data_IF_520162733209
#
_entry.id   IF_520162733209
#
_cell.length_a   1.000
_cell.length_b   1.000
_cell.length_c   1.000
_cell.angle_alpha   90.00
_cell.angle_beta   90.00
_cell.angle_gamma   90.00
#
_symmetry.space_group_name_H-M   'P 1'
#
loop_
_entity.id
_entity.type
_entity.pdbx_description
1 polymer ?
#
# COMPACT_ATOMS: atom_id res chain seq x y z
N UNK A 1 21.20 39.96 9.74
CA UNK A 1 20.25 39.53 8.75
C UNK A 1 19.23 38.38 8.78
N UNK A 2 17.71 38.66 8.75
CA UNK A 2 16.91 37.78 9.37
C UNK A 2 17.12 36.81 8.16
N UNK A 3 17.15 35.53 8.47
CA UNK A 3 16.73 34.68 7.38
C UNK A 3 15.93 34.24 6.78
N UNK A 4 15.18 33.82 5.19
CA UNK A 4 14.19 33.59 5.02
C UNK A 4 13.84 32.27 5.98
N UNK A 5 12.54 32.37 6.12
CA UNK A 5 11.64 31.25 6.78
C UNK A 5 11.03 30.57 5.67
N UNK A 6 10.70 29.25 5.54
CA UNK A 6 10.01 28.50 4.48
C UNK A 6 8.86 27.39 5.18
N UNK A 7 7.92 27.39 4.75
CA UNK A 7 7.46 26.28 5.61
C UNK A 7 7.12 25.17 4.19
N UNK A 8 6.66 23.96 4.37
CA UNK A 8 6.20 23.09 3.75
C UNK A 8 5.46 21.78 4.40
N UNK A 9 4.21 22.15 3.31
CA UNK A 9 3.31 21.05 3.48
C UNK A 9 2.68 19.94 2.35
N UNK A 10 2.64 19.06 2.86
CA UNK A 10 1.97 18.15 1.78
C UNK A 10 0.70 18.39 1.04
N UNK A 11 1.07 18.48 -0.36
CA UNK A 11 0.08 18.55 -1.40
C UNK A 11 -0.68 17.13 -1.47
N UNK A 12 -2.50 17.37 -0.90
CA UNK A 12 -2.81 16.28 -1.19
C UNK A 12 -3.45 15.55 -2.37
N UNK A 13 -3.68 16.98 -3.40
CA UNK A 13 -4.15 16.55 -4.79
C UNK A 13 -2.69 15.94 -5.45
N UNK A 14 -1.67 15.79 -5.39
CA UNK A 14 -0.15 15.45 -6.09
C UNK A 14 -0.19 13.73 -6.41
N UNK A 15 -1.13 13.11 -6.19
CA UNK A 15 -1.19 11.99 -6.55
C UNK A 15 -0.22 11.50 -8.35
N UNK A 16 -0.29 12.51 -9.03
CA UNK A 16 0.18 12.24 -10.42
C UNK A 16 1.66 12.74 -10.54
N UNK A 17 2.00 13.52 -9.28
CA UNK A 17 3.64 13.81 -9.33
C UNK A 17 4.32 12.42 -9.87
N UNK A 18 5.34 12.35 -10.60
CA UNK A 18 6.69 11.67 -11.11
C UNK A 18 7.87 11.72 -9.66
N UNK A 19 7.67 12.91 -8.79
CA UNK A 19 8.92 12.78 -7.84
C UNK A 19 8.28 13.35 -6.38
N UNK A 20 9.16 12.68 -5.69
CA UNK A 20 8.61 12.76 -4.30
C UNK A 20 8.35 14.36 -3.84
N UNK A 21 9.30 15.36 -4.48
CA UNK A 21 9.45 16.78 -4.25
C UNK A 21 8.17 17.26 -4.84
N UNK A 22 7.20 16.98 -5.76
CA UNK A 22 5.95 17.38 -6.30
C UNK A 22 4.87 17.15 -5.01
N UNK A 23 5.17 16.23 -4.05
CA UNK A 23 4.12 16.15 -3.06
C UNK A 23 3.99 17.28 -2.35
N UNK A 24 5.47 18.12 -2.35
CA UNK A 24 5.09 19.62 -0.90
C UNK A 24 5.23 20.73 -1.71
N UNK A 25 4.18 21.26 -1.26
CA UNK A 25 4.26 22.94 -1.44
C UNK A 25 5.58 23.51 -0.31
N UNK A 26 5.80 24.44 -1.01
CA UNK A 26 6.57 25.02 -0.19
C UNK A 26 6.30 26.88 -0.28
N UNK A 27 5.99 27.45 0.55
CA UNK A 27 5.61 29.07 0.67
C UNK A 27 6.84 29.52 1.38
N UNK A 28 7.65 30.63 1.07
CA UNK A 28 8.86 31.40 1.45
C UNK A 28 8.38 32.90 2.43
N UNK A 29 8.03 32.87 2.93
CA UNK A 29 8.30 34.09 3.80
C UNK A 29 9.43 34.79 4.51
N UNK A 30 9.26 36.27 4.72
CA UNK A 30 10.21 37.19 4.76
C UNK A 30 10.17 37.22 6.33
N UNK A 31 9.54 36.87 6.87
CA UNK A 31 9.37 37.05 8.28
C UNK A 31 8.53 35.87 9.03
N UNK A 32 8.87 35.01 9.87
CA UNK A 32 8.27 34.65 11.53
C UNK A 32 6.76 35.11 11.45
N UNK A 33 6.45 36.71 11.50
CA UNK A 33 5.24 37.54 11.48
C UNK A 33 3.98 37.77 10.44
N UNK A 34 5.13 36.94 8.95
CA UNK A 34 3.89 37.03 8.10
C UNK A 34 3.36 35.63 7.73
N UNK A 35 3.50 34.80 8.88
CA UNK A 35 3.05 33.45 8.49
C UNK A 35 1.90 33.07 9.48
N UNK A 36 0.67 33.85 9.07
CA UNK A 36 -0.63 34.06 9.61
C UNK A 36 -1.21 32.22 9.17
N UNK A 37 -0.58 31.51 10.17
CA UNK A 37 -1.39 30.28 9.55
C UNK A 37 -1.77 29.50 10.58
N UNK A 38 -3.26 29.33 11.04
CA UNK A 38 -3.66 28.56 11.85
C UNK A 38 -3.26 27.12 11.27
N UNK A 39 -2.01 26.38 12.26
CA UNK A 39 -1.79 25.08 11.81
C UNK A 39 -2.77 23.96 12.07
N UNK A 40 -3.50 24.48 13.05
CA UNK A 40 -4.90 23.46 13.82
C UNK A 40 -5.91 23.71 12.16
N UNK A 41 -6.61 24.68 11.98
CA UNK A 41 -7.16 25.01 10.63
C UNK A 41 -6.38 24.00 9.64
N UNK A 42 -5.55 24.11 9.46
CA UNK A 42 -4.24 23.70 7.94
C UNK A 42 -4.44 21.94 8.33
N UNK A 43 -4.40 21.54 9.23
CA UNK A 43 -4.27 19.87 9.55
C UNK A 43 -5.63 19.41 9.65
N UNK A 44 -6.11 20.07 10.06
CA UNK A 44 -7.75 19.89 9.64
C UNK A 44 -8.59 19.77 8.45
N UNK A 45 -8.30 20.26 7.52
CA UNK A 45 -8.14 20.81 6.34
C UNK A 45 -7.59 19.92 5.19
N UNK A 46 -6.43 19.46 5.49
CA UNK A 46 -5.42 18.45 5.35
C UNK A 46 -6.46 16.80 5.46
N UNK A 47 -6.55 16.80 6.82
CA UNK A 47 -7.09 15.84 7.09
C UNK A 47 -8.18 15.60 6.75
N UNK A 48 -8.97 16.71 6.56
CA UNK A 48 -10.51 16.49 6.06
C UNK A 48 -10.46 16.01 4.37
N UNK A 49 -9.03 16.61 3.73
CA UNK A 49 -9.10 16.58 2.33
C UNK A 49 -8.53 15.03 2.03
N UNK A 50 -7.97 14.71 2.92
CA UNK A 50 -7.41 13.23 2.61
C UNK A 50 -8.64 12.22 3.14
N UNK A 51 -8.95 12.51 4.20
CA UNK A 51 -10.44 11.53 4.23
C UNK A 51 -12.02 11.19 3.66
N UNK A 52 -11.66 12.56 2.45
CA UNK A 52 -12.12 12.62 1.46
C UNK A 52 -12.10 11.66 0.17
N UNK A 53 -11.03 11.65 -0.29
CA UNK A 53 -9.98 11.06 -1.19
C UNK A 53 -10.07 9.48 -0.57
N UNK A 54 -9.68 9.06 0.13
CA UNK A 54 -9.66 7.51 0.86
C UNK A 54 -11.42 6.94 0.62
N UNK A 55 -12.29 7.73 1.03
CA UNK A 55 -13.83 7.65 0.93
C UNK A 55 -14.01 7.34 -0.49
N UNK A 56 -13.31 8.83 -1.43
CA UNK A 56 -13.94 8.15 -2.76
C UNK A 56 -13.51 6.95 -3.74
N UNK A 57 -12.44 7.17 -3.11
CA UNK A 57 -11.38 5.68 -3.85
C UNK A 57 -12.34 4.43 -3.29
N UNK A 58 -12.57 3.93 -2.02
CA UNK A 58 -12.92 3.21 -1.23
C UNK A 58 -14.83 3.03 -2.04
N UNK A 59 -15.39 4.37 -2.14
CA UNK A 59 -16.74 4.11 -2.91
C UNK A 59 -16.89 3.52 -4.35
N UNK A 60 -15.73 3.82 -5.29
CA UNK A 60 -15.30 3.50 -6.21
C UNK A 60 -15.32 1.78 -6.92
N UNK A 61 -15.38 0.85 -5.99
CA UNK A 61 -14.72 -0.29 -6.34
C UNK A 61 -15.36 -1.63 -5.39
N UNK A 62 -15.43 -1.10 -4.29
CA UNK A 62 -16.16 -1.70 -2.95
C UNK A 62 -14.72 -3.28 -3.09
N UNK A 63 -13.52 -3.45 -3.75
CA UNK A 63 -12.45 -3.88 -4.11
C UNK A 63 -11.32 -3.54 -2.78
N UNK A 64 -11.04 -4.98 -2.09
CA UNK A 64 -10.08 -4.68 -1.35
C UNK A 64 -8.49 -4.04 -2.20
N UNK A 65 -8.06 -3.30 -1.83
CA UNK A 65 -6.87 -3.06 -2.13
C UNK A 65 -5.16 -3.24 -1.11
N UNK A 66 -4.15 -3.89 -2.56
CA UNK A 66 -3.23 -4.13 -2.13
C UNK A 66 -1.94 -3.95 -3.26
N UNK A 67 -0.87 -4.27 -2.40
CA UNK A 67 0.62 -3.94 -2.81
C UNK A 67 1.12 -5.03 -3.19
N UNK A 68 1.06 -5.48 -4.50
CA UNK A 68 2.24 -7.01 -4.10
C UNK A 68 3.54 -6.67 -4.47
N UNK A 69 4.32 -7.53 -3.42
CA UNK A 69 5.92 -8.07 -3.14
C UNK A 69 6.46 -8.85 -3.28
N UNK A 70 7.20 -8.52 -4.54
CA UNK A 70 8.15 -9.97 -4.68
C UNK A 70 9.34 -9.94 -4.35
N UNK A 71 10.70 -11.23 -4.02
CA UNK A 71 11.95 -11.32 -4.33
C UNK A 71 11.90 -12.28 -5.44
N UNK A 72 13.15 -12.16 -5.98
CA UNK A 72 13.38 -13.04 -7.29
C UNK A 72 15.12 -13.13 -7.27
N UNK A 73 15.68 -13.92 -8.04
CA UNK A 73 16.64 -13.70 -8.49
C UNK A 73 17.22 -13.28 -9.87
N UNK A 74 15.88 -13.04 -10.51
CA UNK A 74 16.34 -12.96 -11.86
C UNK A 74 15.42 -11.84 -12.05
N UNK A 75 14.93 -10.94 -13.22
CA UNK A 75 13.90 -10.81 -13.80
C UNK A 75 12.74 -11.23 -14.31
N UNK A 76 13.02 -12.27 -15.12
CA UNK A 76 12.55 -13.09 -16.01
C UNK A 76 11.62 -13.93 -15.03
N UNK A 77 12.33 -14.19 -13.91
CA UNK A 77 11.30 -15.10 -13.55
C UNK A 77 10.17 -14.17 -12.53
N UNK A 78 10.91 -12.84 -12.36
CA UNK A 78 9.49 -11.97 -12.23
C UNK A 78 8.24 -11.69 -12.84
N UNK A 79 8.70 -11.93 -13.75
CA UNK A 79 7.17 -11.37 -15.05
C UNK A 79 6.47 -12.17 -14.81
N UNK A 80 6.55 -13.40 -15.08
CA UNK A 80 5.50 -14.69 -15.22
C UNK A 80 4.78 -14.78 -13.96
N UNK A 81 5.71 -14.56 -12.52
CA UNK A 81 5.06 -15.03 -11.19
C UNK A 81 4.24 -13.44 -10.77
N UNK A 82 4.08 -12.48 -11.44
CA UNK A 82 3.85 -11.48 -10.89
C UNK A 82 2.40 -11.25 -11.64
N UNK A 83 2.49 -11.32 -12.43
CA UNK A 83 0.95 -11.80 -13.39
C UNK A 83 0.42 -13.00 -13.16
N UNK A 84 0.70 -13.96 -12.75
CA UNK A 84 -0.04 -15.25 -12.26
C UNK A 84 -0.71 -14.55 -10.86
N UNK A 85 0.41 -13.81 -10.23
CA UNK A 85 -0.38 -13.42 -8.47
C UNK A 85 -1.36 -11.95 -8.54
N UNK A 86 -1.03 -11.61 -10.13
CA UNK A 86 -2.61 -10.40 -10.37
C UNK A 86 -3.49 -10.72 -11.03
N UNK A 87 -3.39 -12.19 -11.48
CA UNK A 87 -4.61 -13.04 -11.72
C UNK A 87 -5.63 -14.08 -10.85
N UNK A 88 -4.59 -14.39 -9.80
CA UNK A 88 -4.95 -14.88 -8.42
C UNK A 88 -5.94 -13.74 -7.43
N UNK A 89 -5.31 -12.49 -7.72
CA UNK A 89 -5.61 -11.14 -7.01
C UNK A 89 -7.22 -10.75 -6.65
N UNK A 90 -7.49 -10.92 -8.14
CA UNK A 90 -8.14 -10.29 -9.32
C UNK A 90 -9.78 -11.48 -9.03
N UNK A 91 -8.80 -12.82 -9.13
CA UNK A 91 -9.96 -13.75 -8.52
C UNK A 91 -10.62 -13.71 -6.97
N UNK A 92 -9.70 -13.61 -6.32
CA UNK A 92 -9.95 -13.36 -4.79
C UNK A 92 -10.53 -12.41 -4.64
N UNK A 93 -11.26 -11.55 -5.54
CA UNK A 93 -11.66 -10.08 -5.46
C UNK A 93 -10.65 -8.36 -4.51
N UNK A 94 -9.59 -9.16 -5.39
CA UNK A 94 -8.49 -8.24 -4.74
C UNK A 94 -7.69 -7.57 -5.80
N UNK A 95 -7.71 -5.85 -5.86
CA UNK A 95 -7.12 -4.91 -6.52
C UNK A 95 -5.45 -4.86 -6.35
N UNK A 96 -4.58 -5.35 -7.03
CA UNK A 96 -3.48 -4.80 -7.10
C UNK A 96 -3.22 -3.23 -7.66
N UNK A 97 -2.79 -2.48 -6.90
CA UNK A 97 -2.48 -0.99 -7.19
C UNK A 97 -1.31 -1.01 -7.72
N UNK A 98 -0.33 -1.48 -7.18
CA UNK A 98 1.16 -1.42 -7.56
C UNK A 98 1.68 -2.47 -6.90
N UNK A 99 3.20 -2.61 -7.40
CA UNK A 99 3.47 -4.09 -7.47
C UNK A 99 5.95 -3.60 -6.91
N UNK A 100 5.72 -3.70 -6.19
CA UNK A 100 7.93 -3.53 -5.53
C UNK A 100 8.11 -5.23 -5.84
N UNK A 101 9.59 -4.96 -6.17
CA UNK A 101 9.89 -6.02 -6.84
C UNK A 101 11.47 -5.63 -6.15
N UNK A 102 11.88 -6.75 -5.39
CA UNK A 102 13.29 -7.11 -4.97
C UNK A 102 13.93 -8.11 -6.04
N UNK A 103 15.17 -7.45 -6.60
CA UNK A 103 16.10 -8.68 -7.37
C UNK A 103 17.01 -9.10 -5.97
N UNK A 104 17.55 -10.66 -6.01
CA UNK A 104 18.44 -10.83 -4.78
C UNK A 104 18.46 -12.62 -5.08
N UNK A 105 20.07 -13.07 -4.70
CA UNK A 105 20.21 -14.22 -4.99
C UNK A 105 18.66 -15.12 -3.58
N UNK A 106 18.10 -14.50 -2.39
CA UNK A 106 17.98 -15.32 -1.54
C UNK A 106 16.86 -14.16 -0.82
N UNK A 107 15.79 -15.05 -0.31
CA UNK A 107 14.94 -13.88 0.45
C UNK A 107 15.57 -13.65 1.52
N UNK A 108 15.28 -12.55 2.81
CA UNK A 108 15.82 -12.21 4.05
C UNK A 108 15.12 -13.18 4.62
N UNK A 109 15.67 -13.73 5.40
CA UNK A 109 15.24 -14.77 6.35
C UNK A 109 14.31 -14.39 7.70
N UNK A 110 14.24 -12.82 7.92
CA UNK A 110 13.24 -12.21 8.80
C UNK A 110 12.57 -11.22 8.23
N UNK A 111 12.64 -11.06 7.16
CA UNK A 111 11.31 -10.17 6.46
C UNK A 111 11.09 -9.83 5.38
N UNK A 112 11.66 -11.19 4.48
CA UNK A 112 11.98 -11.85 2.72
C UNK A 112 12.35 -10.46 2.17
N UNK A 113 12.34 -9.60 2.55
CA UNK A 113 12.76 -8.26 1.73
C UNK A 113 13.67 -7.36 2.53
N UNK A 114 14.75 -6.90 2.32
CA UNK A 114 15.49 -6.14 3.26
C UNK A 114 14.83 -4.96 3.68
N UNK A 115 15.11 -4.57 4.95
CA UNK A 115 14.85 -3.77 6.23
C UNK A 115 14.26 -2.40 5.11
N UNK A 116 15.13 -1.81 4.66
CA UNK A 116 14.91 -0.49 3.47
C UNK A 116 14.01 -0.56 2.60
N UNK A 117 14.04 -1.88 1.90
CA UNK A 117 12.89 -2.00 1.04
C UNK A 117 11.41 -2.37 1.97
N UNK A 118 11.43 -3.11 2.85
CA UNK A 118 9.89 -2.69 3.68
C UNK A 118 9.58 -1.50 4.16
N UNK A 119 10.65 -0.82 4.31
CA UNK A 119 10.23 0.73 4.85
C UNK A 119 9.66 1.47 3.57
N UNK A 120 10.25 1.38 2.52
CA UNK A 120 9.94 1.69 1.26
C UNK A 120 7.97 1.11 0.70
N UNK A 121 7.99 -0.13 1.06
CA UNK A 121 6.59 -0.79 0.93
C UNK A 121 5.78 -0.04 1.43
N UNK A 122 5.95 0.54 3.03
CA UNK A 122 5.33 0.64 4.35
C UNK A 122 4.61 2.23 3.54
N UNK A 123 5.78 3.29 3.13
CA UNK A 123 5.74 4.60 2.40
C UNK A 123 4.63 4.43 1.62
N UNK A 124 4.76 3.55 0.29
CA UNK A 124 3.99 3.03 -0.67
C UNK A 124 2.33 2.99 -0.35
N UNK A 125 2.00 2.15 0.59
CA UNK A 125 1.41 1.68 0.99
C UNK A 125 0.03 2.86 1.57
N UNK A 126 1.18 3.76 2.28
CA UNK A 126 0.93 5.04 2.89
C UNK A 126 0.43 6.03 1.89
N UNK A 127 1.14 6.08 0.92
CA UNK A 127 1.00 7.46 -0.17
C UNK A 127 -0.48 6.57 -0.95
N UNK A 128 -0.63 5.47 -1.34
CA UNK A 128 -1.64 5.00 -2.12
C UNK A 128 -2.91 4.40 -1.67
N UNK A 129 -3.03 4.41 0.18
CA UNK A 129 -3.81 4.03 0.82
C UNK A 129 -4.21 2.96 0.66
N UNK A 130 -3.33 1.89 1.13
CA UNK A 130 -3.61 0.55 1.02
C UNK A 130 -3.61 -0.46 2.36
N UNK A 131 -4.61 -1.08 2.14
CA UNK A 131 -4.78 -1.88 3.58
C UNK A 131 -4.21 -3.50 3.66
N UNK A 132 -3.63 -3.96 2.80
CA UNK A 132 -2.96 -4.95 2.55
C UNK A 132 -2.30 -5.43 1.87
N UNK A 133 -0.63 -6.08 2.37
CA UNK A 133 0.26 -6.60 1.89
C UNK A 133 0.49 -7.55 1.19
N UNK A 134 0.43 -8.32 0.18
CA UNK A 134 0.51 -9.75 -0.65
C UNK A 134 1.80 -10.01 -0.72
N UNK A 135 2.47 -10.92 -0.17
CA UNK A 135 3.85 -11.53 -0.91
C UNK A 135 3.77 -12.64 -1.95
N UNK A 136 4.60 -12.55 -2.96
CA UNK A 136 4.96 -13.75 -3.41
C UNK A 136 5.98 -14.72 -3.34
N UNK A 137 5.57 -15.18 -1.75
CA UNK A 137 6.22 -15.83 -1.41
C UNK A 137 5.62 -16.57 0.21
N UNK A 138 5.59 -17.50 0.31
CA UNK A 138 4.90 -18.49 2.14
C UNK A 138 5.81 -17.69 2.84
N UNK A 139 4.99 -17.27 3.26
CA UNK A 139 5.51 -16.67 4.91
C UNK A 139 5.31 -17.80 6.07
N UNK A 140 6.41 -17.95 6.68
CA UNK A 140 6.63 -18.45 8.13
C UNK A 140 6.05 -17.47 9.16
N UNK A 141 5.23 -18.11 10.00
CA UNK A 141 4.71 -17.50 11.04
C UNK A 141 5.31 -15.81 11.66
N UNK A 142 6.61 -16.59 11.63
CA UNK A 142 7.50 -15.64 12.08
C UNK A 142 7.80 -14.19 11.43
N UNK A 143 7.65 -14.98 10.03
CA UNK A 143 8.03 -13.51 8.68
C UNK A 143 6.93 -13.05 8.71
N UNK A 144 5.91 -13.23 9.09
CA UNK A 144 4.38 -12.53 8.74
C UNK A 144 3.97 -11.79 9.80
N UNK A 145 4.41 -12.23 11.12
CA UNK A 145 4.30 -11.65 12.18
C UNK A 145 5.59 -10.50 12.11
N UNK A 146 6.48 -10.40 12.03
CA UNK A 146 7.48 -9.18 11.87
C UNK A 146 6.73 -8.73 11.07
N UNK A 147 7.04 -9.08 9.62
CA UNK A 147 6.18 -7.50 8.95
C UNK A 147 4.99 -6.60 9.26
N UNK A 148 3.96 -8.11 9.63
CA UNK A 148 2.75 -7.21 10.19
C UNK A 148 2.82 -5.62 11.27
N UNK A 149 4.07 -6.62 12.13
CA UNK A 149 4.04 -5.57 13.29
C UNK A 149 5.23 -4.65 12.94
N UNK A 150 5.83 -4.35 11.95
CA UNK A 150 6.57 -3.44 10.84
C UNK A 150 5.50 -2.28 10.07
N UNK A 151 4.95 -2.87 9.64
CA UNK A 151 3.81 -1.90 8.98
C UNK A 151 2.66 -1.98 9.31
N UNK A 152 2.04 -2.19 10.36
CA UNK A 152 0.82 -2.26 10.94
C UNK A 152 -0.05 -2.10 9.82
N UNK A 153 0.11 -3.34 9.21
CA UNK A 153 -1.01 -3.28 7.83
C UNK A 153 -1.21 -5.23 8.07
N UNK A 154 -2.51 -5.34 6.70
CA UNK A 154 -2.71 -6.93 7.01
C UNK A 154 -1.54 -7.23 5.92
N UNK A 155 -1.17 -8.51 6.36
CA UNK A 155 0.00 -9.42 5.40
C UNK A 155 -1.02 -10.72 5.49
N UNK A 156 -0.48 -11.30 4.06
CA UNK A 156 -0.95 -12.92 3.21
C UNK A 156 0.00 -12.85 2.62
N UNK A 157 0.10 -14.10 2.26
CA UNK A 157 1.18 -15.13 1.06
C UNK A 157 0.31 -15.17 -0.12
N UNK A 158 1.21 -16.00 -0.91
CA UNK A 158 0.21 -16.63 -1.95
C UNK A 158 -0.17 -17.48 -1.37
N UNK A 159 0.26 -18.49 -0.32
CA UNK A 159 -0.41 -19.79 0.23
C UNK A 159 -2.15 -19.39 0.62
N UNK A 160 -2.15 -18.27 1.46
CA UNK A 160 -3.27 -17.45 2.11
C UNK A 160 -4.23 -16.94 0.83
N UNK A 161 -3.64 -16.30 0.02
CA UNK A 161 -4.49 -15.84 -0.92
C UNK A 161 -5.77 -16.96 -1.94
N UNK A 162 -4.65 -18.10 -2.04
CA UNK A 162 -5.17 -19.08 -2.81
C UNK A 162 -6.48 -19.58 -1.99
N UNK A 163 -6.30 -19.89 -0.77
CA UNK A 163 -7.14 -20.37 0.48
C UNK A 163 -8.33 -19.68 0.31
N UNK A 164 -7.92 -18.24 0.43
CA UNK A 164 -8.96 -17.32 0.44
C UNK A 164 -9.99 -17.76 -0.46
N UNK A 165 -9.51 -17.91 -2.05
CA UNK A 165 -10.47 -18.11 -3.00
C UNK A 165 -10.99 -19.53 -3.13
N UNK A 166 -10.17 -20.46 -2.38
CA UNK A 166 -11.40 -21.57 -2.35
C UNK A 166 -12.20 -21.64 -1.01
N UNK A 167 -12.31 -20.54 0.14
CA UNK A 167 -13.29 -20.61 0.83
C UNK A 167 -14.54 -19.86 0.09
N UNK A 168 -14.73 -18.54 -0.37
CA UNK A 168 -15.21 -17.91 -0.98
C UNK A 168 -16.34 -18.73 -2.24
N UNK A 169 -15.02 -19.94 -2.87
CA UNK A 169 -15.77 -20.63 -3.87
C UNK A 169 -17.50 -21.29 -2.78
N UNK A 170 -16.05 -21.84 -1.80
CA UNK A 170 -17.12 -22.95 -1.38
C UNK A 170 -18.49 -22.31 -0.49
N UNK A 171 -18.22 -20.80 -0.37
CA UNK A 171 -19.70 -20.05 0.25
C UNK A 171 -20.40 -19.61 -0.83
N UNK A 172 -20.04 -19.56 -1.87
CA UNK A 172 -21.07 -19.36 -2.80
C UNK A 172 -21.65 -20.95 -3.45
N UNK A 173 -21.29 -22.17 -3.19
CA UNK A 173 -21.76 -23.59 -3.50
C UNK A 173 -22.73 -23.75 -2.20
N UNK A 174 -22.51 -23.40 -1.55
CA UNK A 174 -23.54 -24.30 0.01
C UNK A 174 -24.25 -22.92 -0.08
N UNK A 175 -24.26 -21.26 -0.29
CA UNK A 175 -25.35 -21.20 -0.68
C UNK A 175 -26.37 -21.00 -1.83
N UNK A 176 -25.61 -21.64 -2.88
CA UNK A 176 -26.57 -21.79 -3.89
C UNK A 176 -27.33 -23.32 -3.47
N UNK A 177 -26.77 -24.35 -2.89
CA UNK A 177 -27.84 -25.30 -2.13
C UNK A 177 -28.85 -24.93 -1.54
N UNK A 178 -29.01 -23.94 -0.51
CA UNK A 178 -29.99 -23.79 0.02
C UNK A 178 -31.07 -23.07 -0.14
N UNK A 179 -30.97 -22.48 -1.78
CA UNK A 179 -31.85 -21.71 -2.29
C UNK A 179 -32.60 -22.83 -3.17
N UNK A 180 -32.28 -23.84 -3.48
CA UNK A 180 -32.83 -24.92 -4.33
C UNK A 180 -33.79 -26.07 -3.35
N UNK A 181 -33.62 -25.49 -2.30
CA UNK A 181 -34.77 -26.27 -1.30
C UNK A 181 -36.28 -25.46 -0.72
#
# INVERSE_FOLDING_TARGET
QPGKMATAHINPNAHKAKRTIDHVTQDEYRSIYEVEVDFKELVEEIERELGRQTKARKADDGQTRALLVGVYDRKQTAEWRLEEMRELATTAGVHIDDTIIQIRPKPDPKLVVGRGKLEEVVLQCLDLDIELIIFDHNLNPTQARSIAAFSDLKVIDRTQLILDIFAQHAQSRDGKLQVEL
#
